data_IF_568639828086
#
_entry.id   IF_568639828086
#
_cell.length_a   1.000
_cell.length_b   1.000
_cell.length_c   1.000
_cell.angle_alpha   90.00
_cell.angle_beta   90.00
_cell.angle_gamma   90.00
#
_symmetry.space_group_name_H-M   'P 1'
#
loop_
_entity.id
_entity.type
_entity.pdbx_description
1 polymer ?
#
# COMPACT_ATOMS: atom_id res chain seq x y z
N UNK A 1 -15.59 21.07 40.91
CA UNK A 1 -15.82 20.83 39.42
C UNK A 1 -14.97 19.78 38.55
N UNK A 2 -15.56 18.40 38.66
CA UNK A 2 -14.96 17.48 38.15
C UNK A 2 -14.88 17.38 36.27
N UNK A 3 -13.35 17.09 36.02
CA UNK A 3 -12.89 16.79 34.54
C UNK A 3 -13.48 15.44 34.46
N UNK A 4 -14.57 15.38 33.37
CA UNK A 4 -15.28 14.19 33.28
C UNK A 4 -14.10 13.82 32.19
N UNK A 5 -13.46 13.00 32.12
CA UNK A 5 -12.81 11.66 31.00
C UNK A 5 -13.79 11.40 30.17
N UNK A 6 -13.76 11.62 28.85
CA UNK A 6 -14.30 10.75 27.33
C UNK A 6 -13.60 9.49 27.71
N UNK A 7 -13.77 8.82 28.68
CA UNK A 7 -13.63 6.83 27.99
C UNK A 7 -14.33 6.76 26.84
N UNK A 8 -13.69 6.54 25.81
CA UNK A 8 -13.87 5.48 24.69
C UNK A 8 -13.53 4.50 24.86
N UNK A 9 -15.07 3.62 25.06
CA UNK A 9 -15.55 2.77 24.83
C UNK A 9 -15.65 1.87 23.55
N UNK A 10 -14.35 1.17 23.58
CA UNK A 10 -14.15 0.02 22.12
C UNK A 10 -14.53 -1.21 22.53
N UNK A 11 -16.11 -0.81 22.33
CA UNK A 11 -17.34 -2.27 22.25
C UNK A 11 -17.07 -2.58 21.21
N UNK A 12 -16.79 -3.85 20.76
CA UNK A 12 -16.77 -4.48 19.70
C UNK A 12 -16.34 -5.27 18.81
N UNK A 13 -15.15 -5.68 19.16
CA UNK A 13 -14.11 -7.07 18.96
C UNK A 13 -14.07 -7.92 19.98
N UNK A 14 -14.98 -8.49 20.28
CA UNK A 14 -14.89 -9.90 20.56
C UNK A 14 -14.38 -10.58 19.70
N UNK A 15 -12.97 -11.06 19.73
CA UNK A 15 -12.14 -12.12 18.15
C UNK A 15 -11.01 -11.87 18.25
N UNK A 16 -10.80 -12.39 19.59
CA UNK A 16 -8.84 -12.84 20.07
C UNK A 16 -8.69 -13.96 18.97
N UNK A 17 -9.17 -14.28 17.39
CA UNK A 17 -8.82 -15.23 16.43
C UNK A 17 -7.28 -14.80 15.94
N UNK A 18 -6.20 -16.31 16.43
CA UNK A 18 -5.37 -16.13 15.73
C UNK A 18 -5.23 -16.38 14.74
N UNK A 19 -4.77 -15.78 13.64
CA UNK A 19 -4.65 -15.93 12.11
C UNK A 19 -2.65 -16.17 12.17
N UNK A 20 -2.45 -16.96 11.48
CA UNK A 20 -1.30 -16.88 10.87
C UNK A 20 -0.98 -17.39 9.39
N UNK A 21 -0.32 -16.13 8.69
CA UNK A 21 -0.23 -16.32 7.31
C UNK A 21 1.06 -16.78 6.85
N UNK A 22 1.46 -17.13 5.21
CA UNK A 22 2.61 -17.19 5.04
C UNK A 22 2.39 -17.12 3.85
N UNK A 23 3.35 -15.88 3.42
CA UNK A 23 3.85 -16.16 1.42
C UNK A 23 3.97 -17.00 0.90
N UNK A 24 3.14 -17.90 -0.03
CA UNK A 24 3.23 -18.82 -0.75
C UNK A 24 3.07 -18.87 -2.06
N UNK A 25 3.93 -19.53 -3.16
CA UNK A 25 4.28 -19.78 -4.61
C UNK A 25 5.12 -18.61 -5.35
N UNK A 26 6.42 -19.55 -4.84
CA UNK A 26 7.58 -18.22 -5.53
C UNK A 26 7.73 -19.07 -6.94
N UNK A 27 6.71 -19.27 -7.67
CA UNK A 27 6.69 -19.86 -9.36
C UNK A 27 7.35 -18.53 -10.11
N UNK A 28 6.48 -16.95 -9.75
CA UNK A 28 7.22 -16.17 -10.41
C UNK A 28 7.58 -15.05 -9.67
N UNK A 29 8.37 -15.85 -8.70
CA UNK A 29 9.53 -14.76 -7.49
C UNK A 29 10.89 -15.01 -8.47
N UNK A 30 11.41 -13.44 -8.47
CA UNK A 30 12.76 -13.13 -9.03
C UNK A 30 13.87 -12.39 -8.36
N UNK A 31 15.06 -12.55 -8.36
CA UNK A 31 15.76 -11.63 -7.82
C UNK A 31 15.75 -9.82 -8.03
N UNK A 32 16.67 -9.51 -7.10
CA UNK A 32 16.07 -8.12 -7.37
C UNK A 32 17.38 -7.44 -8.13
N UNK A 33 18.89 -8.00 -8.25
CA UNK A 33 19.56 -7.77 -9.25
C UNK A 33 18.91 -8.52 -10.63
N UNK A 34 18.41 -9.59 -10.68
CA UNK A 34 18.22 -10.08 -12.03
C UNK A 34 16.83 -10.77 -11.94
N UNK A 35 16.31 -9.82 -12.79
CA UNK A 35 14.77 -9.94 -13.11
C UNK A 35 14.36 -11.17 -14.63
N UNK A 36 13.55 -12.22 -14.27
CA UNK A 36 13.09 -13.02 -15.23
C UNK A 36 12.59 -12.44 -16.86
N UNK A 37 11.61 -11.75 -16.03
CA UNK A 37 10.50 -11.02 -17.09
C UNK A 37 10.01 -9.86 -16.38
N UNK A 38 9.67 -8.88 -17.28
CA UNK A 38 9.18 -7.79 -16.91
C UNK A 38 7.51 -7.54 -16.93
N UNK A 39 7.11 -8.51 -17.59
CA UNK A 39 5.34 -9.33 -17.54
C UNK A 39 5.25 -9.66 -15.78
N UNK A 40 5.26 -8.77 -14.81
CA UNK A 40 4.86 -9.17 -13.75
C UNK A 40 3.45 -8.79 -13.08
N UNK A 41 2.92 -9.43 -11.92
CA UNK A 41 1.77 -9.06 -11.29
C UNK A 41 0.74 -9.38 -11.65
N UNK A 42 -0.58 -9.85 -11.02
CA UNK A 42 -1.69 -10.18 -11.35
C UNK A 42 -2.40 -8.50 -11.89
N UNK A 43 -3.07 -8.38 -12.85
CA UNK A 43 -3.50 -7.22 -12.97
C UNK A 43 -4.15 -6.24 -12.14
N UNK A 44 -5.22 -6.42 -10.82
CA UNK A 44 -5.86 -5.28 -9.99
C UNK A 44 -4.11 -5.22 -9.13
N UNK A 45 -3.25 -5.72 -9.10
CA UNK A 45 -2.32 -5.71 -8.27
C UNK A 45 -0.78 -4.72 -8.61
N UNK A 46 -0.92 -4.72 -9.97
CA UNK A 46 -0.03 -4.23 -10.65
C UNK A 46 0.05 -2.87 -10.39
N UNK A 47 1.10 -2.51 -10.34
CA UNK A 47 2.15 -1.26 -9.99
C UNK A 47 2.31 -0.34 -11.47
N UNK A 48 2.08 1.45 -11.09
CA UNK A 48 2.18 2.07 -12.44
C UNK A 48 3.24 2.05 -13.31
N UNK A 49 4.31 1.58 -12.25
CA UNK A 49 5.71 1.92 -13.20
C UNK A 49 5.83 0.24 -14.11
N UNK A 50 5.23 -0.40 -13.61
CA UNK A 50 5.29 -2.22 -14.36
C UNK A 50 4.24 -1.87 -15.65
N UNK A 51 3.03 -1.16 -15.58
CA UNK A 51 2.24 -1.03 -16.74
C UNK A 51 2.82 0.07 -17.73
N UNK A 52 3.60 1.30 -16.98
CA UNK A 52 4.43 1.87 -18.27
C UNK A 52 5.30 1.26 -18.96
N UNK A 53 5.91 0.15 -18.34
CA UNK A 53 6.96 -0.85 -18.78
C UNK A 53 8.55 0.59 -18.09
N UNK A 54 8.66 0.78 -17.56
CA UNK A 54 9.67 1.19 -16.64
C UNK A 54 10.06 0.76 -15.68
N UNK A 55 11.65 1.04 -14.84
CA UNK A 55 11.97 -0.08 -13.95
C UNK A 55 11.56 -0.05 -13.24
N UNK A 56 11.62 -1.46 -12.26
CA UNK A 56 10.82 -1.66 -11.09
C UNK A 56 11.49 -2.21 -9.86
N UNK A 57 11.37 -2.64 -9.18
CA UNK A 57 11.96 -3.09 -7.88
C UNK A 57 11.21 -3.55 -6.84
N UNK A 58 11.71 -4.58 -5.59
CA UNK A 58 10.72 -5.11 -4.77
C UNK A 58 9.90 -4.32 -4.03
N UNK A 59 9.81 -2.54 -4.16
CA UNK A 59 8.55 -1.63 -3.47
C UNK A 59 7.51 -1.90 -5.21
N UNK A 60 7.35 -2.58 -5.98
CA UNK A 60 6.10 -3.21 -6.76
C UNK A 60 5.27 -4.62 -5.82
N UNK A 61 6.46 -5.65 -4.96
CA UNK A 61 5.40 -5.65 -4.36
C UNK A 61 4.84 -5.30 -2.96
N UNK A 62 5.09 -4.13 -2.01
CA UNK A 62 4.81 -3.41 -1.35
C UNK A 62 3.07 -2.30 -2.07
N UNK A 63 3.37 -1.83 -3.26
CA UNK A 63 1.93 -1.69 -3.85
C UNK A 63 1.15 -2.47 -4.27
N UNK A 64 1.70 -3.98 -4.63
CA UNK A 64 0.51 -5.22 -4.38
C UNK A 64 0.00 -5.18 -3.03
N UNK A 65 0.69 -4.81 -2.37
CA UNK A 65 0.35 -5.60 -0.03
C UNK A 65 -0.75 -4.24 -0.02
N UNK A 66 -0.63 -3.07 -0.80
CA UNK A 66 -1.61 -1.65 -0.49
C UNK A 66 -2.90 -2.29 -0.99
N UNK A 67 -2.73 -2.54 -2.29
CA UNK A 67 -4.26 -3.30 -3.13
C UNK A 67 -4.84 -4.49 -2.71
N UNK A 68 -4.14 -5.26 -1.96
CA UNK A 68 -4.89 -6.86 -1.25
C UNK A 68 -5.12 -6.14 0.28
N UNK A 69 -4.79 -5.31 0.73
CA UNK A 69 -5.01 -4.54 1.83
C UNK A 69 -6.47 -4.19 1.88
N UNK A 70 -6.44 -3.32 0.73
CA UNK A 70 -7.85 -2.62 0.51
C UNK A 70 -8.90 -3.93 -0.03
N UNK A 71 -8.22 -4.29 -0.61
CA UNK A 71 -9.57 -5.35 -0.87
C UNK A 71 -10.07 -6.08 0.80
N UNK A 72 -9.29 -6.64 1.46
CA UNK A 72 -9.17 -7.34 2.64
C UNK A 72 -10.09 -6.23 3.41
N UNK A 73 -9.83 -5.08 3.59
CA UNK A 73 -10.31 -4.35 4.39
C UNK A 73 -12.08 -3.47 3.51
N UNK A 74 -12.34 -3.71 2.68
CA UNK A 74 -13.39 -3.41 2.12
C UNK A 74 -14.34 -4.45 1.21
N UNK A 75 -13.70 -5.47 1.99
CA UNK A 75 -14.38 -6.86 1.69
C UNK A 75 -14.69 -7.90 0.66
N UNK A 76 -13.73 -7.69 -0.04
CA UNK A 76 -13.53 -8.17 -1.54
C UNK A 76 -13.39 -7.03 -2.86
N UNK A 77 -13.93 -5.67 -2.52
CA UNK A 77 -13.70 -4.85 -3.60
C UNK A 77 -12.37 -4.80 -4.16
N UNK A 78 -12.09 -4.38 -5.32
CA UNK A 78 -10.34 -3.96 -5.87
C UNK A 78 -10.55 -2.72 -5.61
N UNK A 79 -9.11 -2.50 -5.17
CA UNK A 79 -8.70 -1.04 -5.61
C UNK A 79 -9.08 -0.22 -6.69
N UNK A 80 -8.34 -1.58 -7.73
CA UNK A 80 -8.26 -0.81 -9.18
C UNK A 80 -8.70 -1.55 -10.00
N UNK A 81 -10.55 -1.70 -10.93
CA UNK A 81 -10.51 -2.77 -11.63
C UNK A 81 -10.38 -2.16 -13.30
N UNK A 82 -9.93 -2.44 -13.29
CA UNK A 82 -9.03 -1.85 -14.95
C UNK A 82 -10.60 -2.14 -16.44
N UNK A 83 -11.21 -1.69 -16.72
CA UNK A 83 -12.30 -2.61 -18.18
C UNK A 83 -11.79 -1.58 -19.32
N UNK A 84 -11.90 -2.14 -20.75
CA UNK A 84 -11.57 -1.63 -21.35
C UNK A 84 -12.82 -0.77 -22.07
N UNK A 85 -12.34 0.83 -22.67
CA UNK A 85 -13.78 1.31 -23.36
C UNK A 85 -13.65 0.83 -24.66
N UNK A 86 -14.48 1.76 -25.10
CA UNK A 86 -14.28 2.01 -27.43
C UNK A 86 -13.41 2.51 -27.57
N UNK A 87 -12.53 3.13 -26.49
CA UNK A 87 -11.63 4.01 -26.90
C UNK A 87 -10.24 3.81 -26.89
N UNK A 88 -10.22 3.30 -25.66
CA UNK A 88 -9.40 3.48 -24.75
C UNK A 88 -9.09 1.95 -24.22
N UNK A 89 -7.89 1.37 -23.71
CA UNK A 89 -7.12 -0.13 -23.31
C UNK A 89 -7.73 -0.14 -21.68
N UNK A 90 -7.63 -1.64 -21.19
CA UNK A 90 -7.47 -1.71 -20.12
C UNK A 90 -6.29 -1.02 -19.11
N UNK A 91 -5.26 -0.90 -20.06
CA UNK A 91 -3.97 -0.41 -19.22
C UNK A 91 -4.07 1.59 -19.17
N UNK A 92 -4.95 2.12 -19.88
CA UNK A 92 -5.44 3.23 -19.77
C UNK A 92 -6.43 3.76 -19.03
N UNK A 93 -7.49 2.46 -18.44
CA UNK A 93 -8.34 2.77 -17.93
C UNK A 93 -7.50 2.71 -16.30
N UNK A 94 -6.99 1.63 -16.26
CA UNK A 94 -5.57 1.16 -15.29
C UNK A 94 -5.14 2.60 -14.55
N UNK A 95 -4.61 3.35 -15.59
CA UNK A 95 -3.49 4.14 -15.38
C UNK A 95 -4.62 5.61 -14.75
N UNK A 96 -5.74 6.09 -15.54
CA UNK A 96 -6.76 6.66 -15.25
C UNK A 96 -7.11 6.30 -13.29
N UNK A 97 -7.35 5.51 -13.77
CA UNK A 97 -7.92 5.17 -11.79
C UNK A 97 -6.94 5.46 -10.57
N UNK A 98 -5.98 4.79 -11.01
CA UNK A 98 -4.33 5.40 -10.22
C UNK A 98 -4.26 6.90 -10.15
N UNK A 99 -4.50 7.69 -11.07
CA UNK A 99 -4.15 9.15 -11.09
C UNK A 99 -5.77 9.58 -10.76
N UNK A 100 -6.34 9.34 -10.77
CA UNK A 100 -8.10 9.57 -9.98
C UNK A 100 -7.94 9.39 -8.31
N UNK A 101 -7.00 8.56 -7.98
CA UNK A 101 -6.49 8.31 -6.67
C UNK A 101 -5.59 8.68 -6.13
N UNK A 102 -4.37 8.83 -6.71
CA UNK A 102 -3.33 9.38 -6.46
C UNK A 102 -2.94 10.37 -6.55
N UNK A 103 -3.76 11.23 -7.59
CA UNK A 103 -3.09 12.38 -8.54
C UNK A 103 -2.22 11.94 -9.43
N UNK A 104 -1.38 13.25 -9.84
CA UNK A 104 -1.00 12.50 -11.40
C UNK A 104 0.53 11.96 -11.00
N UNK A 105 1.09 11.11 -12.20
CA UNK A 105 2.13 10.46 -12.16
C UNK A 105 2.94 11.39 -12.80
N UNK A 106 4.08 11.54 -11.57
CA UNK A 106 5.39 12.10 -11.96
C UNK A 106 5.95 11.74 -13.73
N UNK A 107 6.28 12.90 -14.29
CA UNK A 107 7.49 13.18 -15.45
C UNK A 107 8.27 11.79 -15.23
N UNK A 108 8.83 12.00 -14.70
CA UNK A 108 10.04 10.81 -14.29
C UNK A 108 9.33 9.36 -14.17
N UNK A 109 8.56 9.13 -14.22
CA UNK A 109 7.50 7.63 -14.41
C UNK A 109 7.12 7.44 -15.45
N UNK A 110 6.27 8.70 -15.37
CA UNK A 110 4.84 8.62 -16.94
C UNK A 110 5.92 8.81 -18.18
N UNK A 111 6.71 9.07 -18.33
CA UNK A 111 7.72 9.58 -19.75
C UNK A 111 9.07 8.58 -19.72
N UNK A 112 9.36 7.74 -19.03
CA UNK A 112 10.24 6.68 -19.01
C UNK A 112 10.23 5.18 -19.17
N UNK A 113 8.66 4.84 -19.01
CA UNK A 113 8.83 3.63 -19.65
C UNK A 113 8.48 3.51 -21.25
N UNK A 114 8.82 1.82 -21.38
CA UNK A 114 9.01 1.53 -22.97
C UNK A 114 7.67 1.93 -23.22
N UNK A 115 6.55 1.91 -22.49
CA UNK A 115 5.02 1.70 -22.95
C UNK A 115 5.04 3.31 -22.86
N UNK A 116 5.38 3.91 -22.21
CA UNK A 116 5.14 5.26 -21.76
C UNK A 116 4.30 6.23 -22.94
N UNK A 117 4.89 6.26 -23.79
CA UNK A 117 4.19 6.62 -25.62
C UNK A 117 2.92 6.41 -25.47
N UNK A 118 2.07 5.39 -25.20
CA UNK A 118 0.71 4.63 -25.44
C UNK A 118 -0.04 5.29 -24.67
N UNK A 119 0.08 5.61 -23.66
CA UNK A 119 -0.49 6.36 -22.53
C UNK A 119 -0.59 7.55 -22.57
N UNK A 120 0.82 8.35 -22.38
CA UNK A 120 0.94 9.92 -22.07
C UNK A 120 1.36 10.70 -23.66
N UNK A 121 1.20 11.81 -23.40
CA UNK A 121 1.55 12.59 -24.17
C UNK A 121 2.56 13.65 -23.75
N UNK A 122 3.41 14.37 -24.41
CA UNK A 122 4.61 14.77 -24.21
C UNK A 122 4.65 15.55 -22.79
N UNK A 123 3.60 16.56 -22.86
CA UNK A 123 3.13 17.10 -21.55
C UNK A 123 2.73 16.07 -20.15
N UNK A 124 2.88 15.22 -20.05
CA UNK A 124 2.45 14.10 -19.12
C UNK A 124 1.03 13.67 -19.22
N UNK A 125 0.20 13.98 -19.79
CA UNK A 125 -1.42 14.13 -19.81
C UNK A 125 -1.63 12.61 -20.49
N UNK A 126 -2.41 12.06 -20.29
CA UNK A 126 -3.58 10.37 -20.58
C UNK A 126 -3.45 10.98 -22.18
N UNK A 127 -3.52 10.06 -23.26
CA UNK A 127 -4.06 10.93 -24.69
C UNK A 127 -5.21 10.24 -24.60
N UNK A 128 -5.72 9.15 -24.25
CA UNK A 128 -7.49 8.20 -24.87
C UNK A 128 -8.32 8.67 -23.36
N UNK A 129 -8.04 9.22 -22.23
CA UNK A 129 -8.83 9.73 -21.74
C UNK A 129 -8.78 10.61 -21.01
N UNK A 130 -9.47 11.93 -21.13
CA UNK A 130 -9.35 13.26 -20.76
C UNK A 130 -9.81 13.76 -19.62
N UNK A 131 -11.38 13.32 -19.47
CA UNK A 131 -11.94 13.40 -17.79
C UNK A 131 -12.00 12.51 -16.69
N UNK A 132 -11.12 13.07 -16.28
CA UNK A 132 -11.13 12.39 -14.69
C UNK A 132 -11.18 12.82 -13.29
N UNK A 133 -11.77 11.92 -12.44
CA UNK A 133 -12.84 12.44 -11.29
C UNK A 133 -11.45 12.37 -10.30
N UNK A 134 -10.96 12.89 -9.84
CA UNK A 134 -10.05 13.12 -8.48
C UNK A 134 -11.09 12.42 -7.41
N UNK A 135 -10.67 11.21 -6.56
CA UNK A 135 -11.50 10.39 -5.34
C UNK A 135 -10.27 10.13 -4.56
N UNK A 136 -9.76 10.75 -3.60
CA UNK A 136 -8.65 10.26 -2.86
C UNK A 136 -9.07 9.21 -2.03
N UNK A 137 -7.86 8.83 -1.52
CA UNK A 137 -8.16 7.07 -0.67
C UNK A 137 -9.39 7.67 0.69
N UNK A 138 -9.15 8.12 0.88
CA UNK A 138 -9.73 9.26 2.29
C UNK A 138 -11.38 9.08 2.60
N UNK A 139 -11.38 9.62 1.01
CA UNK A 139 -12.92 10.06 0.43
C UNK A 139 -13.12 9.07 -0.18
N UNK A 140 -12.76 8.22 -0.97
CA UNK A 140 -13.39 6.96 -1.20
C UNK A 140 -13.61 5.84 0.32
N UNK A 141 -13.05 5.95 0.90
CA UNK A 141 -12.87 4.97 2.10
C UNK A 141 -14.41 5.50 3.12
N UNK A 142 -14.44 6.64 3.46
CA UNK A 142 -15.23 7.98 3.96
C UNK A 142 -16.78 7.50 3.40
N UNK A 143 -16.76 7.99 1.72
CA UNK A 143 -18.13 8.57 1.10
C UNK A 143 -18.62 6.74 0.24
N UNK A 144 -17.89 6.16 0.15
CA UNK A 144 -18.24 4.75 -0.71
C UNK A 144 -18.29 4.08 0.44
N UNK A 145 -17.84 3.57 0.90
CA UNK A 145 -17.83 2.72 2.19
C UNK A 145 -18.10 2.86 3.76
N UNK A 146 -18.91 3.93 3.65
CA UNK A 146 -19.08 4.75 5.23
C UNK A 146 -18.19 5.05 6.41
N UNK A 147 -16.88 4.39 6.50
CA UNK A 147 -16.04 4.58 7.25
C UNK A 147 -15.89 6.18 8.08
N UNK A 148 -16.18 6.13 9.06
CA UNK A 148 -15.67 7.08 10.22
C UNK A 148 -14.62 7.71 9.79
N UNK A 149 -14.56 9.12 9.61
CA UNK A 149 -13.51 9.48 9.22
C UNK A 149 -12.11 9.74 9.48
N UNK A 150 -12.15 9.91 11.36
CA UNK A 150 -10.86 9.20 11.89
C UNK A 150 -10.44 7.48 11.36
N UNK A 151 -11.35 6.70 11.09
CA UNK A 151 -11.02 5.36 10.56
C UNK A 151 -10.60 5.88 9.14
N UNK A 152 -10.93 6.23 8.29
CA UNK A 152 -10.73 6.35 6.92
C UNK A 152 -9.35 7.41 7.11
N UNK A 153 -8.66 8.27 7.65
CA UNK A 153 -7.64 8.44 7.46
C UNK A 153 -6.87 7.73 8.50
N UNK A 154 -7.10 6.90 9.10
CA UNK A 154 -6.01 5.89 9.97
C UNK A 154 -5.59 5.15 9.11
N UNK A 155 -6.86 4.57 8.24
CA UNK A 155 -5.92 3.58 6.69
C UNK A 155 -5.53 4.14 5.77
N UNK A 156 -5.93 5.46 5.32
CA UNK A 156 -5.64 6.13 3.96
C UNK A 156 -4.06 6.48 5.10
N UNK A 157 -3.18 7.06 5.39
CA UNK A 157 -2.50 7.28 6.01
C UNK A 157 -1.18 6.06 6.33
N UNK A 158 -1.67 4.51 6.47
CA UNK A 158 -0.91 3.92 6.18
C UNK A 158 -0.81 2.96 5.19
N UNK A 159 -2.28 3.25 3.79
CA UNK A 159 -1.69 3.03 2.35
C UNK A 159 -1.41 3.86 1.75
N UNK A 160 -1.71 5.05 1.84
CA UNK A 160 -1.09 6.20 0.95
C UNK A 160 0.88 5.97 0.92
N UNK A 161 1.78 5.83 1.58
CA UNK A 161 2.97 5.65 1.52
C UNK A 161 3.24 4.13 0.80
N UNK A 162 2.76 3.46 0.59
CA UNK A 162 2.41 2.05 0.22
C UNK A 162 2.21 2.20 -1.68
N UNK A 163 1.13 3.04 -1.63
CA UNK A 163 0.59 3.90 -2.84
C UNK A 163 1.51 4.90 -4.06
N UNK A 164 2.80 4.81 -3.20
CA UNK A 164 3.26 6.39 -3.82
C UNK A 164 3.44 5.83 -4.90
N UNK A 165 3.55 7.63 -6.17
CA UNK A 165 3.73 7.06 -7.60
C UNK A 165 5.38 6.83 -7.36
N UNK A 166 6.00 7.16 -6.59
CA UNK A 166 7.56 7.46 -7.48
C UNK A 166 7.84 6.13 -6.31
N UNK A 167 8.31 4.40 -7.33
CA UNK A 167 8.82 4.13 -6.25
C UNK A 167 10.09 4.06 -5.79
N UNK A 168 11.03 4.54 -5.73
CA UNK A 168 12.18 5.09 -4.98
C UNK A 168 11.91 5.99 -3.73
N UNK A 169 10.19 6.12 -3.87
CA UNK A 169 9.76 6.78 -2.40
C UNK A 169 8.65 6.16 -1.56
N UNK A 170 8.55 5.18 -2.47
CA UNK A 170 7.65 4.36 -1.72
C UNK A 170 7.98 3.36 -0.68
N UNK A 171 7.25 3.31 0.19
CA UNK A 171 7.58 2.98 2.03
C UNK A 171 7.89 1.86 1.55
N UNK A 172 9.03 1.05 2.41
CA UNK A 172 9.72 -0.14 2.70
C UNK A 172 8.68 -1.00 3.36
N UNK A 173 8.39 -2.22 3.24
CA UNK A 173 7.48 -3.21 4.20
C UNK A 173 8.17 -3.14 5.32
N UNK A 174 9.44 -3.15 5.87
CA UNK A 174 9.65 -2.75 6.90
C UNK A 174 9.45 -1.67 7.65
N UNK A 175 9.78 -0.34 6.85
CA UNK A 175 9.16 0.78 7.87
C UNK A 175 7.58 0.35 7.88
N UNK A 176 7.03 0.05 6.76
CA UNK A 176 5.02 -0.09 7.31
C UNK A 176 4.78 -1.06 8.24
N UNK A 177 5.58 -1.99 8.88
CA UNK A 177 5.32 -2.76 10.05
C UNK A 177 5.73 -1.64 11.23
N UNK A 178 5.63 -0.70 11.60
CA UNK A 178 6.31 0.38 12.55
C UNK A 178 4.84 1.24 12.60
N UNK A 179 4.34 1.26 11.12
CA UNK A 179 2.93 1.90 11.55
C UNK A 179 2.01 2.28 12.26
N UNK A 180 1.43 3.51 13.29
CA UNK A 180 0.51 3.14 14.33
C UNK A 180 -1.01 2.58 14.25
N UNK A 181 -1.03 2.51 12.80
CA UNK A 181 -2.36 1.95 12.43
C UNK A 181 -2.21 0.40 12.63
N UNK A 182 -1.04 -0.12 12.73
CA UNK A 182 -0.97 -2.05 13.05
C UNK A 182 -0.51 -1.98 14.44
N UNK A 183 -0.07 -0.64 15.79
CA UNK A 183 0.02 -1.05 17.04
C UNK A 183 -0.73 -1.64 17.74
N UNK A 184 -2.09 -1.89 17.72
CA UNK A 184 -3.12 -2.71 18.12
C UNK A 184 -3.03 -3.94 17.73
N UNK A 185 -2.79 -4.83 16.45
CA UNK A 185 -2.21 -5.79 16.39
C UNK A 185 -1.09 -6.38 16.55
N UNK A 186 -1.61 -7.29 17.94
CA UNK A 186 -0.76 -8.42 18.96
C UNK A 186 -0.29 -9.72 17.42
N UNK A 187 1.03 -9.32 17.43
CA UNK A 187 1.76 -10.65 16.25
C UNK A 187 2.07 -11.71 17.06
N UNK A 188 1.50 -13.20 17.09
CA UNK A 188 2.50 -13.86 17.81
C UNK A 188 3.45 -14.51 16.74
N UNK A 189 4.70 -13.87 16.23
CA UNK A 189 5.20 -14.36 15.11
C UNK A 189 6.41 -14.58 16.25
N UNK A 190 7.72 -15.51 15.73
CA UNK A 190 9.01 -16.03 16.44
C UNK A 190 9.94 -14.66 16.53
N UNK A 191 9.30 -13.84 15.50
CA UNK A 191 10.18 -12.57 15.51
C UNK A 191 9.92 -11.49 16.52
N UNK A 192 8.70 -11.25 16.75
CA UNK A 192 8.17 -10.93 18.14
C UNK A 192 9.00 -10.98 19.32
N UNK A 193 8.74 -12.18 19.43
CA UNK A 193 9.20 -13.47 20.78
C UNK A 193 11.06 -12.95 20.50
N UNK A 194 11.69 -13.03 19.22
CA UNK A 194 13.11 -12.46 19.44
C UNK A 194 13.06 -11.01 19.72
N UNK A 195 11.92 -10.16 19.26
CA UNK A 195 12.24 -8.78 19.38
C UNK A 195 12.16 -8.53 20.96
N UNK A 196 11.43 -8.85 21.56
CA UNK A 196 10.84 -9.37 22.84
C UNK A 196 12.64 -9.17 23.95
N UNK A 197 12.62 -10.51 23.36
CA UNK A 197 14.15 -11.13 24.30
C UNK A 197 15.42 -10.60 23.81
N UNK A 198 15.04 -9.75 22.47
CA UNK A 198 16.82 -8.56 22.08
C UNK A 198 16.07 -7.39 23.11
N UNK A 199 15.19 -6.55 23.21
CA UNK A 199 14.91 -5.64 24.42
C UNK A 199 14.39 -5.71 25.82
N UNK A 200 14.35 -7.27 25.97
CA UNK A 200 14.91 -7.72 27.32
C UNK A 200 16.21 -7.92 27.74
N UNK A 201 16.99 -8.25 26.87
CA UNK A 201 18.78 -8.56 26.63
C UNK A 201 19.13 -7.02 27.25
N UNK A 202 18.65 -5.77 26.07
CA UNK A 202 19.23 -4.65 25.89
C UNK A 202 18.83 -3.58 27.16
N UNK A 203 17.53 -3.72 28.03
CA UNK A 203 17.05 -3.36 29.22
C UNK A 203 17.99 -3.72 30.40
N UNK A 204 18.25 -5.26 30.26
CA UNK A 204 18.69 -5.64 31.92
C UNK A 204 20.59 -5.16 31.76
N UNK A 205 20.72 -5.24 29.91
CA UNK A 205 22.42 -4.34 30.05
C UNK A 205 22.54 -3.39 30.49
N UNK A 206 21.41 -2.18 30.60
CA UNK A 206 21.48 -0.75 31.12
C UNK A 206 21.70 -0.85 32.57
N UNK A 207 21.04 -1.40 33.24
CA UNK A 207 20.49 -1.57 34.86
C UNK A 207 22.15 -2.06 35.07
N UNK A 208 23.28 -3.03 34.38
CA UNK A 208 24.14 -3.12 35.08
C UNK A 208 25.40 -2.20 35.45
N UNK A 209 25.29 -1.14 34.16
CA UNK A 209 26.41 -0.08 34.12
C UNK A 209 26.24 1.08 35.21
N UNK A 210 24.98 1.22 36.18
CA UNK A 210 25.00 2.38 36.93
C UNK A 210 25.52 1.92 38.62
N UNK A 211 26.47 1.33 38.76
CA UNK A 211 27.02 0.72 40.29
C UNK A 211 28.64 0.91 39.75
N UNK A 212 29.46 1.71 39.40
CA UNK A 212 30.74 1.73 39.14
C UNK A 212 31.02 3.01 39.87
#
# INVERSE_FOLDING_TARGET
>A
MSAAGLSVTTSGIEGNEKITVKIADLGNATWAEHHITDDIQTRQYRCPEVIVGAKWSSTADVWSVACVMFELITGGDYLFDPAPGSRYSKDDDHIAQIIELMGEIPKSIALTGKYSSEFFNRKGELRHISKLRFWPLEAVLSDKYLFPKPESDAIASFLNPMLCLLPDKRASAGDMVHHSWLEAVVVQGKLDALRRIEEDERSSSREGEGYE
#
